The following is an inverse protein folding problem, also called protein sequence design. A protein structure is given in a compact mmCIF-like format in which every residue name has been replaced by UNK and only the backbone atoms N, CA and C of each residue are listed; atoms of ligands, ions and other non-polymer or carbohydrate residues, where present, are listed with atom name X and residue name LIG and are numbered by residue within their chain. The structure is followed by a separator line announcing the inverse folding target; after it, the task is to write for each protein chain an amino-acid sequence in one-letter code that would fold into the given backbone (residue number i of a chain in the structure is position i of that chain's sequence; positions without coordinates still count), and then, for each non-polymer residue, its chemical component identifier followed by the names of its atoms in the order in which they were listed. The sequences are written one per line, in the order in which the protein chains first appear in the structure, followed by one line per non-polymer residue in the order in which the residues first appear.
data_IF_062956538273
#
_entry.id   IF_062956538273
#
_cell.length_a   1.000
_cell.length_b   1.000
_cell.length_c   1.000
_cell.angle_alpha   90.00
_cell.angle_beta   90.00
_cell.angle_gamma   90.00
#
_symmetry.space_group_name_H-M   'P 1'
#
loop_
_entity.id
_entity.type
_entity.pdbx_description
1 polymer ?
#
# COMPACT_ATOMS: atom_id res chain seq x y z
N UNK A 1 -59.46 -24.63 -8.14
CA UNK A 1 -59.23 -24.37 -9.52
C UNK A 1 -58.52 -23.15 -9.69
N UNK A 2 -57.41 -22.70 -10.29
CA UNK A 2 -57.36 -22.46 -11.13
C UNK A 2 -57.88 -21.26 -12.25
N UNK A 3 -57.08 -20.23 -12.28
CA UNK A 3 -55.99 -19.58 -12.92
C UNK A 3 -55.74 -18.24 -14.04
N UNK A 4 -54.99 -17.79 -14.01
CA UNK A 4 -54.51 -16.85 -15.03
C UNK A 4 -54.90 -15.33 -14.86
N UNK A 5 -53.67 -14.74 -14.70
CA UNK A 5 -52.80 -13.55 -16.10
C UNK A 5 -53.64 -12.80 -16.88
N UNK A 6 -53.11 -11.26 -16.24
CA UNK A 6 -52.67 -10.63 -17.26
C UNK A 6 -51.70 -9.61 -16.49
N UNK A 7 -50.99 -9.32 -17.42
CA UNK A 7 -49.90 -8.44 -17.15
C UNK A 7 -50.13 -7.26 -18.68
N UNK A 8 -49.91 -6.25 -17.95
CA UNK A 8 -49.12 -5.10 -18.88
C UNK A 8 -49.39 -3.85 -17.75
N UNK A 9 -47.55 -3.75 -17.44
CA UNK A 9 -46.99 -3.22 -17.79
C UNK A 9 -47.00 -1.44 -18.68
N UNK A 10 -46.84 -0.62 -17.71
CA UNK A 10 -45.50 0.79 -17.71
C UNK A 10 -45.37 1.40 -16.71
N UNK A 11 -44.63 1.61 -16.48
CA UNK A 11 -43.65 1.76 -15.34
C UNK A 11 -42.67 0.72 -15.00
N UNK A 12 -41.21 1.17 -14.55
CA UNK A 12 -40.34 2.44 -14.68
C UNK A 12 -39.51 2.60 -15.43
N UNK A 13 -38.81 4.08 -15.44
CA UNK A 13 -37.73 4.23 -16.26
C UNK A 13 -36.23 3.44 -14.95
N UNK A 14 -35.95 2.85 -15.54
CA UNK A 14 -34.60 2.63 -15.04
C UNK A 14 -33.53 3.22 -14.76
N UNK A 15 -33.88 4.80 -14.35
CA UNK A 15 -32.31 5.37 -13.84
C UNK A 15 -31.84 4.72 -12.40
N UNK A 16 -30.81 3.95 -12.66
CA UNK A 16 -30.26 3.30 -11.74
C UNK A 16 -29.65 4.29 -10.70
N UNK A 17 -29.85 5.32 -10.16
CA UNK A 17 -29.75 6.30 -9.60
C UNK A 17 -28.30 5.27 -8.39
N UNK A 18 -26.82 5.47 -8.30
CA UNK A 18 -26.14 5.28 -7.71
C UNK A 18 -26.61 6.30 -6.54
N UNK A 19 -27.19 5.81 -5.76
CA UNK A 19 -27.64 6.28 -4.27
C UNK A 19 -26.27 6.03 -3.34
N UNK A 20 -25.26 5.39 -3.91
CA UNK A 20 -24.00 4.99 -2.71
C UNK A 20 -23.55 6.72 -2.20
N UNK A 21 -23.80 6.87 -0.67
CA UNK A 21 -23.46 7.92 -0.07
C UNK A 21 -21.96 8.13 -0.24
N UNK A 22 -21.57 9.32 -0.64
CA UNK A 22 -19.80 9.90 -1.01
C UNK A 22 -18.68 9.46 0.17
N UNK A 23 -19.28 9.15 1.65
CA UNK A 23 -18.46 8.73 2.28
C UNK A 23 -17.91 7.67 1.82
N UNK A 24 -19.41 6.51 1.72
CA UNK A 24 -18.74 5.41 1.69
C UNK A 24 -18.27 4.61 0.30
N UNK A 25 -17.98 5.82 -0.77
CA UNK A 25 -17.57 5.57 -2.02
C UNK A 25 -16.16 5.80 -1.82
N UNK A 26 -15.89 7.05 -0.92
CA UNK A 26 -14.75 7.31 -0.81
C UNK A 26 -13.83 6.27 0.41
N UNK A 27 -14.21 5.95 1.27
CA UNK A 27 -13.93 4.71 1.98
C UNK A 27 -13.28 3.48 1.14
N UNK A 28 -13.90 3.10 -0.31
CA UNK A 28 -13.75 2.18 -0.97
C UNK A 28 -12.41 2.51 -1.88
N UNK A 29 -12.71 3.68 -2.31
CA UNK A 29 -11.59 4.18 -3.37
C UNK A 29 -10.57 4.29 -2.33
N UNK A 30 -10.47 4.59 -0.98
CA UNK A 30 -9.04 4.76 -0.22
C UNK A 30 -8.41 3.08 -0.49
N UNK A 31 -9.42 2.22 0.15
CA UNK A 31 -9.63 1.14 0.40
C UNK A 31 -8.87 -0.01 -0.86
N UNK A 32 -9.11 0.79 -1.82
CA UNK A 32 -8.55 -0.33 -3.30
C UNK A 32 -7.46 0.74 -3.82
N UNK A 33 -6.89 1.95 -3.52
CA UNK A 33 -5.41 2.59 -3.38
C UNK A 33 -4.85 2.20 -2.44
N UNK A 34 -4.82 1.41 -1.43
CA UNK A 34 -4.01 0.95 -0.42
C UNK A 34 -3.47 -0.81 -0.70
N UNK A 35 -4.86 -1.27 -1.06
CA UNK A 35 -4.75 -2.39 -2.25
C UNK A 35 -3.62 -2.18 -3.10
N UNK A 36 -3.45 -1.70 -4.23
CA UNK A 36 -2.92 -1.02 -5.54
C UNK A 36 -1.33 -1.56 -4.79
N UNK A 37 -1.53 -0.83 -3.77
CA UNK A 37 0.05 0.03 -3.27
C UNK A 37 0.64 -1.77 -2.39
N UNK A 38 -0.49 -2.30 -2.11
CA UNK A 38 0.16 -3.29 -1.33
C UNK A 38 0.32 -4.12 -2.26
N UNK A 39 -0.31 -4.54 -3.25
CA UNK A 39 0.41 -5.41 -4.61
C UNK A 39 1.72 -4.92 -5.21
N UNK A 40 1.89 -3.65 -4.97
CA UNK A 40 3.30 -3.35 -6.01
C UNK A 40 4.07 -3.59 -4.92
N UNK A 41 4.22 -3.78 -3.65
CA UNK A 41 5.33 -3.81 -2.40
C UNK A 41 5.27 -5.33 -2.40
N UNK A 42 4.17 -6.57 -2.69
CA UNK A 42 4.46 -7.64 -3.26
C UNK A 42 5.35 -7.79 -4.38
N UNK A 43 5.07 -7.68 -5.36
CA UNK A 43 5.52 -7.59 -6.62
C UNK A 43 6.87 -7.03 -7.02
N UNK A 44 7.34 -6.44 -5.90
CA UNK A 44 8.61 -5.68 -5.60
C UNK A 44 9.68 -7.60 -5.01
N UNK A 45 9.22 -7.90 -4.64
CA UNK A 45 9.64 -9.28 -3.85
C UNK A 45 9.55 -10.11 -5.02
N UNK A 46 9.01 -10.37 -6.27
CA UNK A 46 8.46 -11.29 -7.04
C UNK A 46 9.85 -11.88 -7.55
N UNK A 47 10.09 -13.11 -7.94
CA UNK A 47 11.33 -13.69 -8.86
C UNK A 47 11.65 -13.37 -9.88
N UNK A 48 10.25 -12.73 -10.75
CA UNK A 48 10.57 -13.01 -11.83
C UNK A 48 11.22 -10.99 -11.83
N UNK A 49 12.27 -10.91 -12.31
CA UNK A 49 13.00 -9.40 -12.93
C UNK A 49 12.08 -8.68 -13.47
N UNK A 50 11.13 -8.76 -14.56
CA UNK A 50 10.48 -8.14 -15.02
C UNK A 50 9.60 -7.43 -14.20
N UNK A 51 8.72 -8.31 -13.29
CA UNK A 51 7.69 -7.79 -12.72
C UNK A 51 7.89 -7.02 -11.86
N UNK A 52 9.26 -7.28 -10.65
CA UNK A 52 10.02 -6.21 -9.89
C UNK A 52 9.99 -5.26 -10.36
N UNK A 53 10.94 -5.12 -11.51
CA UNK A 53 11.01 -3.68 -12.13
C UNK A 53 9.93 -3.02 -13.09
N UNK A 54 8.66 -3.40 -13.51
CA UNK A 54 7.27 -3.14 -13.49
C UNK A 54 6.86 -2.58 -12.42
N UNK A 55 6.66 -3.30 -11.34
CA UNK A 55 6.02 -2.76 -9.85
C UNK A 55 6.70 -1.06 -9.48
N UNK A 56 8.39 -1.73 -9.85
CA UNK A 56 8.83 -0.38 -9.40
C UNK A 56 8.48 0.69 -9.74
N UNK A 57 8.51 0.92 -11.31
CA UNK A 57 8.03 1.79 -12.22
C UNK A 57 6.38 2.43 -11.74
N UNK A 58 5.52 1.66 -11.50
CA UNK A 58 4.07 1.59 -11.46
C UNK A 58 4.24 2.18 -9.93
N UNK A 59 5.05 1.58 -9.19
CA UNK A 59 5.07 2.60 -7.65
C UNK A 59 5.94 3.92 -7.27
N UNK A 60 6.64 3.96 -8.63
CA UNK A 60 7.55 5.68 -8.59
C UNK A 60 6.48 6.75 -9.17
N UNK A 61 5.78 6.01 -10.11
CA UNK A 61 4.33 6.91 -10.87
C UNK A 61 3.46 7.25 -9.86
N UNK A 62 2.66 6.27 -8.96
CA UNK A 62 1.71 6.26 -7.53
C UNK A 62 1.87 7.58 -7.13
N UNK A 63 3.76 7.49 -6.66
CA UNK A 63 4.59 8.19 -5.59
C UNK A 63 4.70 9.89 -6.30
N UNK A 64 4.69 9.99 -7.44
CA UNK A 64 5.29 11.19 -8.06
C UNK A 64 4.81 12.42 -7.56
N UNK A 65 3.19 12.26 -7.29
CA UNK A 65 2.09 13.17 -7.04
C UNK A 65 1.57 12.82 -5.05
N UNK A 66 2.19 11.53 -5.07
CA UNK A 66 1.67 11.63 -3.16
C UNK A 66 1.63 12.85 -2.57
N UNK A 67 1.05 12.77 -1.42
CA UNK A 67 1.48 13.61 -0.32
C UNK A 67 2.79 13.58 0.63
N UNK A 68 2.86 14.21 1.58
CA UNK A 68 4.37 13.74 2.47
C UNK A 68 4.05 12.59 3.08
N UNK A 69 2.67 12.78 3.54
CA UNK A 69 2.16 11.32 4.75
C UNK A 69 2.36 9.75 4.13
N UNK A 70 2.14 9.98 2.81
CA UNK A 70 2.19 9.05 1.93
C UNK A 70 3.73 8.31 1.50
N UNK A 71 4.34 9.47 1.39
CA UNK A 71 5.67 9.15 0.98
C UNK A 71 6.61 8.63 2.16
N UNK A 72 6.10 9.66 3.31
CA UNK A 72 6.81 8.77 4.47
C UNK A 72 6.58 7.24 4.97
N UNK A 73 5.19 7.29 4.82
CA UNK A 73 4.82 5.53 5.27
C UNK A 73 5.10 4.82 3.83
N UNK A 74 5.53 5.07 2.44
CA UNK A 74 6.55 4.28 1.45
C UNK A 74 7.85 4.24 1.97
N UNK A 75 8.68 5.47 2.28
CA UNK A 75 10.15 5.11 2.51
C UNK A 75 10.20 4.42 3.58
N UNK A 76 9.31 4.55 4.49
CA UNK A 76 9.49 2.95 5.81
C UNK A 76 9.09 1.60 5.17
N UNK A 77 7.73 1.53 4.68
CA UNK A 77 7.73 0.08 4.06
C UNK A 77 9.35 -0.29 3.10
N UNK A 78 9.60 0.89 2.20
CA UNK A 78 10.80 0.32 1.38
C UNK A 78 11.95 0.07 1.97
N UNK A 79 12.20 0.49 2.96
CA UNK A 79 13.74 0.66 4.01
C UNK A 79 13.21 -1.07 4.34
N UNK A 80 12.04 -1.28 5.17
CA UNK A 80 11.75 -2.34 5.99
C UNK A 80 11.81 -4.01 5.20
N UNK A 81 11.03 -3.00 3.50
CA UNK A 81 11.49 -4.63 2.28
C UNK A 81 13.02 -4.46 1.82
N UNK A 82 13.97 -3.79 2.13
CA UNK A 82 15.45 -3.99 2.15
C UNK A 82 15.71 -4.90 2.96
N UNK A 83 15.36 -5.41 4.27
CA UNK A 83 15.47 -6.11 5.72
C UNK A 83 15.00 -7.00 5.39
N UNK A 84 14.16 -7.25 4.30
CA UNK A 84 13.75 -8.85 4.32
C UNK A 84 14.09 -9.83 3.92
N UNK A 85 13.80 -10.84 4.64
CA UNK A 85 14.75 -12.36 4.24
C UNK A 85 14.51 -13.09 2.13
N UNK A 86 13.42 -12.25 2.01
CA UNK A 86 13.26 -12.91 0.37
C UNK A 86 14.38 -12.63 -0.38
N UNK A 87 15.47 -13.12 -1.09
CA UNK A 87 16.52 -12.95 -1.71
C UNK A 87 15.91 -12.02 -3.20
N UNK A 88 15.09 -11.78 -3.71
CA UNK A 88 14.66 -10.99 -4.57
C UNK A 88 14.32 -9.84 -3.89
N UNK A 89 13.77 -9.58 -3.31
CA UNK A 89 12.99 -8.32 -2.76
C UNK A 89 14.02 -6.98 -2.29
N UNK A 90 15.39 -7.26 -2.19
CA UNK A 90 16.31 -6.70 -1.94
C UNK A 90 16.80 -5.99 -3.21
N UNK A 91 16.80 -6.51 -4.22
CA UNK A 91 16.73 -5.57 -5.68
C UNK A 91 15.85 -5.05 -5.87
N UNK A 92 14.55 -5.07 -5.74
CA UNK A 92 13.31 -4.52 -6.11
C UNK A 92 12.99 -3.35 -5.54
N UNK A 93 13.34 -3.55 -4.26
CA UNK A 93 13.20 -2.94 -2.94
C UNK A 93 13.95 -1.20 -3.02
N UNK A 94 15.52 -1.47 -3.30
CA UNK A 94 16.53 -0.87 -3.40
C UNK A 94 16.61 -0.09 -4.98
N UNK A 95 15.92 -0.77 -5.68
CA UNK A 95 15.66 0.47 -7.72
C UNK A 95 14.15 1.22 -6.66
N UNK A 96 13.38 1.01 -6.29
CA UNK A 96 12.30 1.70 -5.78
C UNK A 96 13.06 2.92 -5.46
N UNK A 97 13.47 2.45 -4.07
CA UNK A 97 14.14 3.57 -3.34
C UNK A 97 14.66 4.59 -3.47
N UNK A 98 15.78 4.05 -4.41
CA UNK A 98 17.27 5.41 -4.86
C UNK A 98 16.44 6.07 -6.13
N UNK A 99 15.21 5.77 -6.68
CA UNK A 99 14.35 6.72 -7.84
C UNK A 99 13.60 7.02 -6.74
N UNK A 100 13.14 7.19 -5.88
CA UNK A 100 12.02 8.06 -5.12
C UNK A 100 13.16 9.20 -4.50
N UNK A 101 14.19 8.50 -3.83
CA UNK A 101 14.91 9.33 -3.21
C UNK A 101 15.55 10.64 -4.06
N UNK A 102 15.66 10.42 -5.16
CA UNK A 102 16.00 11.28 -6.63
C UNK A 102 15.18 11.95 -6.74
N UNK A 103 14.08 11.52 -7.07
CA UNK A 103 12.59 12.40 -7.40
C UNK A 103 12.35 13.65 -6.39
N UNK A 104 12.57 12.91 -5.16
CA UNK A 104 12.64 14.22 -3.82
C UNK A 104 14.24 15.14 -4.06
N UNK A 105 15.18 14.78 -4.19
CA UNK A 105 16.07 15.70 -4.42
C UNK A 105 16.19 16.60 -4.87
N UNK A 106 15.75 16.03 -6.82
CA UNK A 106 15.20 17.31 -8.06
C UNK A 106 14.48 18.35 -7.49
N UNK A 107 13.48 17.82 -6.68
CA UNK A 107 12.33 18.90 -6.38
C UNK A 107 13.31 19.57 -5.21
N UNK A 108 13.61 21.13 -5.60
CA UNK A 108 14.47 21.98 -4.00
C UNK A 108 12.91 22.18 -3.61
N UNK A 109 11.99 21.43 -2.96
CA UNK A 109 11.19 21.69 -2.43
C UNK A 109 11.91 22.31 -0.90
N UNK A 110 11.85 22.84 -0.26
CA UNK A 110 12.17 23.91 0.97
C UNK A 110 11.01 23.38 1.03
N UNK A 111 11.01 22.20 2.61
CA UNK A 111 9.56 22.21 2.75
C UNK A 111 8.45 21.96 2.03
N UNK A 112 8.29 20.72 1.04
CA UNK A 112 6.60 20.04 1.74
C UNK A 112 6.68 19.89 2.95
N UNK A 113 5.59 20.54 3.56
CA UNK A 113 5.82 20.46 4.56
C UNK A 113 4.95 19.27 5.48
N UNK A 114 6.05 18.31 5.99
CA UNK A 114 5.84 16.89 6.40
C UNK A 114 6.65 15.93 6.51
N UNK A 115 7.89 16.13 5.31
CA UNK A 115 9.01 14.96 5.60
C UNK A 115 10.37 16.04 5.00
N UNK A 116 11.02 15.69 5.79
CA UNK A 116 12.56 15.69 5.81
C UNK A 116 13.12 14.69 5.22
N UNK A 117 13.35 15.17 3.71
CA UNK A 117 13.98 14.10 3.06
C UNK A 117 15.91 14.71 3.17
N UNK A 118 16.34 15.37 3.82
CA UNK A 118 17.58 15.65 4.44
C UNK A 118 17.87 14.56 4.38
N UNK A 119 19.46 14.16 4.10
CA UNK A 119 20.33 13.05 4.20
C UNK A 119 20.83 12.55 5.72
N UNK A 120 20.80 13.66 6.85
CA UNK A 120 20.85 13.34 8.09
C UNK A 120 19.05 12.75 8.57
N UNK A 121 18.24 13.27 8.02
CA UNK A 121 16.83 12.79 8.39
C UNK A 121 16.50 11.84 7.85
N UNK A 122 16.81 10.58 6.93
CA UNK A 122 17.31 9.81 6.10
C UNK A 122 17.70 8.52 7.06
N UNK A 123 19.10 9.05 7.34
CA UNK A 123 19.86 8.31 8.53
C UNK A 123 19.39 7.94 9.34
N UNK A 124 18.75 8.89 9.90
CA UNK A 124 18.18 8.72 11.60
C UNK A 124 16.99 7.82 11.65
N UNK A 125 16.37 7.77 10.28
CA UNK A 125 14.76 7.40 9.86
C UNK A 125 15.57 5.51 9.99
N UNK A 126 16.40 5.61 9.28
CA UNK A 126 17.16 4.07 8.58
C UNK A 126 17.24 3.25 9.70
N UNK A 127 18.10 3.96 11.07
CA UNK A 127 18.79 3.69 11.98
C UNK A 127 17.40 3.30 12.84
N UNK A 128 16.42 4.28 12.99
CA UNK A 128 15.08 4.04 14.12
C UNK A 128 13.90 2.56 13.43
N UNK A 129 14.35 2.05 12.13
CA UNK A 129 13.34 1.14 11.50
C UNK A 129 13.69 0.27 11.40
N UNK A 130 15.08 0.00 11.91
CA UNK A 130 16.00 -1.54 11.18
C UNK A 130 16.53 -1.34 12.58
N UNK A 131 16.41 -1.23 13.59
CA UNK A 131 16.78 -1.65 15.20
C UNK A 131 15.39 -2.82 15.60
N UNK A 132 15.88 -4.27 16.07
CA UNK A 132 15.32 -4.81 16.58
C UNK A 132 14.28 -4.09 17.43
N UNK A 133 13.47 -4.50 17.24
CA UNK A 133 11.34 -3.87 18.10
C UNK A 133 12.23 -5.15 19.47
N UNK A 134 12.28 -4.62 20.36
CA UNK A 134 12.28 -5.21 21.54
C UNK A 134 11.01 -6.39 21.85
N UNK A 135 11.59 -7.52 21.80
CA UNK A 135 10.50 -8.54 22.05
C UNK A 135 9.52 -8.41 22.91
N UNK A 136 8.46 -7.45 22.63
CA UNK A 136 7.30 -7.99 24.23
C UNK A 136 6.59 -8.54 23.63
N UNK A 137 6.20 -9.96 23.69
CA UNK A 137 5.06 -10.79 23.81
C UNK A 137 5.43 -12.59 23.43
N UNK A 138 5.90 -12.40 24.60
CA UNK A 138 6.08 -13.61 24.98
C UNK A 138 4.84 -14.52 25.31
N UNK A 139 4.14 -14.67 24.20
CA UNK A 139 2.28 -15.10 23.95
C UNK A 139 2.36 -16.54 24.56
N UNK A 140 2.48 -17.30 25.78
CA UNK A 140 2.46 -18.60 26.11
C UNK A 140 1.54 -19.41 25.51
N UNK A 141 1.35 -19.94 24.13
CA UNK A 141 0.62 -20.55 23.38
C UNK A 141 0.10 -21.82 24.52
N UNK A 142 -1.08 -21.44 25.39
CA UNK A 142 -2.03 -22.85 26.13
C UNK A 142 -2.56 -23.16 25.10
N UNK A 143 -1.65 -24.97 25.35
CA UNK A 143 -2.64 -26.09 24.27
C UNK A 143 -2.93 -26.11 25.35
N UNK A 144 -4.49 -26.43 25.11
CA UNK A 144 -5.73 -26.97 26.00
C UNK A 144 -5.73 -27.90 25.52
N UNK A 145 -5.23 -29.52 26.66
CA UNK A 145 -5.79 -30.81 26.20
C UNK A 145 -6.77 -30.95 26.38
N UNK A 146 -7.45 -31.42 25.30
CA UNK A 146 -8.97 -32.12 25.61
C UNK A 146 -9.06 -33.66 25.91
N UNK A 147 -8.81 -33.70 27.22
CA UNK A 147 -9.34 -35.34 27.57
C UNK A 147 -10.57 -35.38 27.66
N UNK A 148 -10.65 -37.02 26.77
CA UNK A 148 -11.54 -37.48 26.67
C UNK A 148 -12.02 -38.65 27.85
#
# INVERSE_FOLDING_TARGET
MAGKRARDLNGEDETTHDTTHPSRKRRVEFGVADAKLAALYNDLSDDVKATRLKAAADLIRALAEADPEALDKSLTRLIRGLCSSRKAARSGFSVALIEILKLTSKSPTTGVEGVDLTLPAIIDKIVLITQPEEQSNNKVRHHRVIRI
#
